data_IF_161406267276
#
_entry.id   IF_161406267276
#
_cell.length_a   1.000
_cell.length_b   1.000
_cell.length_c   1.000
_cell.angle_alpha   90.00
_cell.angle_beta   90.00
_cell.angle_gamma   90.00
#
_symmetry.space_group_name_H-M   'P 1'
#
loop_
_entity.id
_entity.type
_entity.pdbx_description
1 polymer ?
#
# COMPACT_ATOMS: atom_id res chain seq x y z
N UNK A 1 -19.94 -6.03 8.07
CA UNK A 1 -18.93 -7.06 8.53
C UNK A 1 -19.49 -8.10 9.48
N UNK A 2 -20.72 -8.46 9.65
CA UNK A 2 -20.95 -9.44 10.48
C UNK A 2 -20.96 -10.54 9.47
N UNK A 3 -21.26 -10.72 8.84
CA UNK A 3 -21.04 -12.03 7.85
C UNK A 3 -19.14 -12.23 7.28
N UNK A 4 -18.40 -11.19 7.68
CA UNK A 4 -16.76 -11.80 7.61
C UNK A 4 -16.33 -10.23 8.26
N UNK A 5 -15.87 -10.73 9.75
CA UNK A 5 -15.49 -9.86 10.60
C UNK A 5 -14.52 -9.55 10.70
N UNK A 6 -13.42 -10.75 10.12
CA UNK A 6 -11.55 -10.36 10.02
C UNK A 6 -11.56 -10.09 8.55
N UNK A 7 -12.47 -9.91 7.75
CA UNK A 7 -12.33 -8.89 6.35
C UNK A 7 -12.38 -7.84 6.17
N UNK A 8 -11.23 -7.15 5.36
CA UNK A 8 -11.75 -5.69 4.61
C UNK A 8 -12.31 -5.77 3.99
N UNK A 9 -13.72 -4.63 3.63
CA UNK A 9 -14.25 -4.72 2.76
C UNK A 9 -14.21 -3.20 2.25
N UNK A 10 -14.64 -3.48 0.89
CA UNK A 10 -14.15 -2.47 -0.07
C UNK A 10 -15.58 -1.98 -1.02
N UNK A 11 -15.75 -0.95 -1.34
CA UNK A 11 -16.80 -0.75 -1.99
C UNK A 11 -16.25 0.34 -3.21
N UNK A 12 -16.95 0.54 -4.53
CA UNK A 12 -16.38 0.96 -5.22
C UNK A 12 -16.29 2.62 -5.24
N UNK A 13 -17.46 3.21 -5.12
CA UNK A 13 -17.66 4.43 -4.75
C UNK A 13 -18.39 5.11 -3.18
N UNK A 14 -18.50 5.40 -2.79
CA UNK A 14 -19.14 6.35 -1.09
C UNK A 14 -20.73 6.40 -1.81
N UNK A 15 -21.04 6.92 -2.95
CA UNK A 15 -22.52 6.94 -3.55
C UNK A 15 -23.33 6.38 -2.88
N UNK A 16 -24.61 6.53 -2.79
CA UNK A 16 -26.04 5.81 -2.12
C UNK A 16 -25.73 4.94 -1.09
N UNK A 17 -24.62 5.25 -0.45
CA UNK A 17 -24.92 4.37 1.24
C UNK A 17 -26.01 5.79 1.99
N UNK A 18 -26.38 5.69 3.14
CA UNK A 18 -27.01 6.49 3.86
C UNK A 18 -25.69 6.54 5.20
N UNK A 19 -24.78 5.87 5.70
CA UNK A 19 -24.38 6.04 6.31
C UNK A 19 -22.73 4.94 5.96
N UNK A 20 -21.67 5.82 6.33
CA UNK A 20 -20.39 5.18 5.34
C UNK A 20 -19.78 4.60 6.52
N UNK A 21 -19.21 3.13 6.77
CA UNK A 21 -18.62 3.14 8.01
C UNK A 21 -16.81 3.74 7.89
N UNK A 22 -16.44 4.12 8.67
CA UNK A 22 -15.26 4.62 8.73
C UNK A 22 -14.16 3.34 8.12
N UNK A 23 -14.54 2.55 8.55
CA UNK A 23 -13.89 1.33 8.24
C UNK A 23 -13.41 0.52 7.02
N UNK A 24 -14.61 1.01 5.90
CA UNK A 24 -14.60 1.13 4.75
C UNK A 24 -13.64 1.14 3.75
N UNK A 25 -13.11 0.06 2.74
CA UNK A 25 -11.93 0.30 1.93
C UNK A 25 -13.10 0.92 0.79
N UNK A 26 -11.91 1.63 -0.30
CA UNK A 26 -12.37 2.24 -1.77
C UNK A 26 -11.48 1.45 -2.95
N UNK A 27 -12.75 1.30 -3.55
CA UNK A 27 -12.03 0.84 -5.02
C UNK A 27 -12.44 2.13 -6.64
N UNK A 28 -11.30 2.41 -7.20
CA UNK A 28 -11.23 3.06 -8.14
C UNK A 28 -10.89 2.37 -9.25
N UNK A 29 -12.32 2.54 -9.81
CA UNK A 29 -12.31 1.31 -11.11
C UNK A 29 -11.83 2.09 -12.64
N UNK A 30 -11.27 3.59 -12.17
CA UNK A 30 -10.63 4.22 -13.76
C UNK A 30 -9.56 5.00 -13.37
N UNK A 31 -8.63 4.67 -12.31
CA UNK A 31 -7.58 4.94 -11.83
C UNK A 31 -5.98 5.33 -13.41
N UNK A 32 -5.85 6.02 -13.38
CA UNK A 32 -5.99 7.52 -12.47
C UNK A 32 -6.53 8.52 -13.29
N UNK A 33 -7.81 8.28 -14.40
CA UNK A 33 -8.37 8.94 -15.30
C UNK A 33 -9.33 9.72 -14.38
N UNK A 34 -10.54 9.31 -13.27
CA UNK A 34 -11.32 9.66 -12.68
C UNK A 34 -10.83 9.99 -11.26
N UNK A 35 -9.97 9.74 -10.35
CA UNK A 35 -9.18 9.88 -9.53
C UNK A 35 -9.12 11.18 -9.01
N UNK A 36 -8.98 12.17 -9.77
CA UNK A 36 -8.42 13.70 -9.48
C UNK A 36 -8.67 14.42 -10.38
N UNK A 37 -9.88 14.14 -11.47
CA UNK A 37 -9.64 15.07 -12.90
C UNK A 37 -10.45 16.35 -12.49
N UNK A 38 -10.64 16.77 -11.06
CA UNK A 38 -11.58 17.84 -11.27
C UNK A 38 -12.63 18.21 -11.24
N UNK A 39 -13.49 16.87 -11.25
CA UNK A 39 -14.74 16.87 -11.37
C UNK A 39 -15.70 16.42 -9.64
N UNK A 40 -16.29 17.16 -9.97
CA UNK A 40 -17.38 16.82 -8.41
C UNK A 40 -17.66 15.14 -8.86
N UNK A 41 -18.01 15.13 -9.84
CA UNK A 41 -18.12 13.19 -9.71
C UNK A 41 -16.47 12.11 -9.29
N UNK A 42 -15.64 13.00 -9.41
CA UNK A 42 -13.93 12.16 -9.34
C UNK A 42 -14.29 11.75 -8.06
N UNK A 43 -13.00 10.64 -7.84
CA UNK A 43 -13.35 9.31 -6.79
C UNK A 43 -12.42 10.10 -5.44
N UNK A 44 -11.48 10.85 -5.57
CA UNK A 44 -11.25 11.72 -4.54
C UNK A 44 -12.23 12.83 -3.85
N UNK A 45 -12.40 13.48 -5.10
CA UNK A 45 -13.88 14.51 -4.34
C UNK A 45 -14.62 14.05 -4.12
N UNK A 46 -15.26 12.85 -4.60
CA UNK A 46 -16.41 11.76 -4.01
C UNK A 46 -16.20 11.53 -2.17
N UNK A 47 -14.59 11.29 -2.37
CA UNK A 47 -14.58 10.70 -0.84
C UNK A 47 -14.20 11.60 0.28
N UNK A 48 -13.98 12.94 0.08
CA UNK A 48 -14.22 14.25 0.41
C UNK A 48 -15.23 14.80 0.89
N UNK A 49 -16.35 14.51 0.10
CA UNK A 49 -17.78 15.20 0.09
C UNK A 49 -18.10 14.30 0.54
N UNK A 50 -18.39 13.29 1.02
CA UNK A 50 -18.82 12.03 1.71
C UNK A 50 -18.12 11.90 3.33
N UNK A 51 -16.99 12.62 3.36
CA UNK A 51 -16.40 12.35 4.72
C UNK A 51 -15.57 10.98 4.77
N UNK A 52 -14.92 10.69 4.12
CA UNK A 52 -14.31 9.15 3.50
C UNK A 52 -12.76 9.16 3.18
N UNK A 53 -12.59 10.82 3.40
CA UNK A 53 -10.74 11.21 2.84
C UNK A 53 -10.34 10.41 3.41
N UNK A 54 -10.30 10.14 4.88
CA UNK A 54 -9.31 9.78 5.51
C UNK A 54 -9.39 8.03 6.31
N UNK A 55 -10.26 7.42 5.36
CA UNK A 55 -10.51 6.21 5.34
C UNK A 55 -9.43 5.10 5.08
N UNK A 56 -8.76 5.91 3.97
CA UNK A 56 -7.42 5.40 3.64
C UNK A 56 -5.84 5.08 5.03
N UNK A 57 -6.64 5.45 6.37
CA UNK A 57 -5.62 4.98 7.58
C UNK A 57 -6.30 3.69 8.06
N UNK A 58 -7.20 3.42 7.99
CA UNK A 58 -8.25 2.21 8.37
C UNK A 58 -8.30 1.15 7.69
N UNK A 59 -8.04 1.49 6.32
CA UNK A 59 -8.84 0.54 5.04
C UNK A 59 -8.19 0.85 3.90
N UNK A 60 -8.11 -0.21 3.23
CA UNK A 60 -7.04 -0.19 1.99
C UNK A 60 -7.83 0.78 0.91
N UNK A 61 -7.08 1.39 0.27
CA UNK A 61 -7.97 2.34 -1.14
C UNK A 61 -6.52 1.72 -2.29
N UNK A 62 -7.71 1.43 -3.31
CA UNK A 62 -6.85 0.84 -4.27
C UNK A 62 -7.76 1.23 -5.62
N UNK A 63 -7.42 0.52 -6.76
CA UNK A 63 -8.08 0.86 -8.13
C UNK A 63 -7.31 0.13 -8.90
N UNK A 64 -7.93 0.25 -10.32
CA UNK A 64 -7.61 -0.62 -11.28
C UNK A 64 -7.31 0.59 -12.72
N UNK A 65 -6.13 0.09 -13.65
CA UNK A 65 -5.75 0.92 -14.80
C UNK A 65 -6.33 0.06 -16.05
N UNK A 66 -6.96 0.41 -16.50
CA UNK A 66 -7.35 -0.31 -18.00
C UNK A 66 -6.14 -0.43 -18.95
N UNK A 67 -5.75 -1.53 -19.40
CA UNK A 67 -4.58 -1.93 -20.20
C UNK A 67 -4.46 -1.04 -21.46
N UNK A 68 -5.56 -0.72 -22.49
CA UNK A 68 -5.77 0.17 -23.31
C UNK A 68 -5.13 1.69 -22.89
N UNK A 69 -5.46 1.92 -22.07
CA UNK A 69 -5.04 3.62 -21.71
C UNK A 69 -3.79 3.35 -20.75
N UNK A 70 -3.36 2.61 -20.21
CA UNK A 70 -1.79 2.00 -19.79
C UNK A 70 -1.09 3.08 -20.24
N UNK A 71 -0.69 2.76 -21.45
CA UNK A 71 0.93 3.59 -22.56
C UNK A 71 0.83 5.66 -21.90
N UNK A 72 -0.55 5.35 -22.38
CA UNK A 72 -0.79 7.05 -22.10
C UNK A 72 -0.50 7.44 -20.28
N UNK A 73 -0.94 7.09 -19.58
CA UNK A 73 -0.99 7.26 -17.91
C UNK A 73 0.50 6.36 -17.86
N UNK A 74 0.91 5.70 -18.24
CA UNK A 74 2.90 5.27 -17.41
C UNK A 74 3.57 5.79 -18.59
N UNK A 75 3.36 6.94 -19.79
CA UNK A 75 4.61 7.77 -20.11
C UNK A 75 4.36 9.15 -20.20
N UNK A 76 3.36 9.57 -21.38
CA UNK A 76 3.13 11.00 -21.12
C UNK A 76 2.33 12.15 -20.08
N UNK A 77 1.53 11.02 -19.21
CA UNK A 77 0.81 11.47 -18.28
C UNK A 77 1.47 10.66 -16.40
N UNK A 78 2.61 10.43 -16.79
CA UNK A 78 3.27 9.46 -15.87
C UNK A 78 3.14 10.33 -14.49
N UNK A 79 2.96 11.71 -14.60
CA UNK A 79 3.39 12.39 -12.98
C UNK A 79 2.39 12.56 -12.68
N UNK A 80 0.86 12.43 -13.69
CA UNK A 80 -0.77 12.40 -13.04
C UNK A 80 -1.30 11.44 -12.38
N UNK A 81 -0.63 10.20 -12.66
CA UNK A 81 -0.68 8.78 -12.39
C UNK A 81 -0.07 8.81 -11.03
N UNK A 82 1.20 9.13 -10.83
CA UNK A 82 1.64 9.75 -9.64
C UNK A 82 1.19 9.99 -8.47
N UNK A 83 0.73 11.64 -8.89
CA UNK A 83 0.17 12.36 -8.31
C UNK A 83 -1.49 12.01 -7.56
N UNK A 84 -1.71 11.29 -8.42
CA UNK A 84 -3.03 10.40 -8.20
C UNK A 84 -2.91 9.09 -7.12
N UNK A 85 -2.01 8.75 -7.31
CA UNK A 85 -1.45 7.54 -6.37
C UNK A 85 -1.13 7.65 -5.29
N UNK A 86 -0.26 8.70 -5.21
CA UNK A 86 -0.15 9.47 -3.48
C UNK A 86 -1.51 10.14 -2.73
N UNK A 87 -2.01 10.59 -3.52
CA UNK A 87 -3.30 11.88 -2.88
C UNK A 87 -4.36 11.00 -2.34
N UNK A 88 -4.55 9.32 -3.51
CA UNK A 88 -5.72 8.63 -2.41
C UNK A 88 -4.87 7.65 -1.68
N UNK A 89 -3.98 7.50 -1.57
CA UNK A 89 -2.78 6.60 -0.46
C UNK A 89 -3.19 5.22 -1.21
N UNK A 90 -3.39 5.00 -2.38
CA UNK A 90 -3.52 3.91 -2.87
C UNK A 90 -2.43 2.35 -2.06
N UNK A 91 -3.01 1.58 -1.65
CA UNK A 91 -2.39 0.22 -0.95
C UNK A 91 -2.16 -1.08 -2.48
N UNK A 92 -2.91 -0.77 -3.48
CA UNK A 92 -3.13 -1.74 -4.50
C UNK A 92 -3.72 -1.41 -5.55
N UNK A 93 -3.02 -1.91 -6.74
CA UNK A 93 -3.92 -1.77 -7.78
C UNK A 93 -4.30 -3.45 -8.53
N UNK A 94 -5.59 -3.38 -9.37
CA UNK A 94 -6.17 -4.61 -9.42
C UNK A 94 -7.26 -4.75 -9.67
N UNK A 95 -8.09 -5.44 -10.91
CA UNK A 95 -6.98 -6.54 -11.83
C UNK A 95 -6.46 -6.05 -12.71
N UNK A 96 -6.99 -5.23 -13.10
CA UNK A 96 -5.80 -4.43 -14.05
C UNK A 96 -5.18 -3.80 -13.30
N UNK A 97 -3.32 -3.67 -13.98
CA UNK A 97 -2.43 -3.59 -13.59
C UNK A 97 -1.46 -3.15 -14.76
N UNK A 98 -0.78 -1.78 -14.54
CA UNK A 98 -0.08 -1.08 -15.70
C UNK A 98 1.15 -2.55 -16.02
N UNK A 99 1.28 -2.91 -14.88
CA UNK A 99 2.87 -4.18 -14.83
C UNK A 99 2.40 -5.57 -15.59
N UNK A 100 1.30 -5.72 -15.54
CA UNK A 100 1.01 -6.91 -16.57
C UNK A 100 0.57 -6.97 -17.71
N UNK A 101 0.80 -5.53 -18.32
CA UNK A 101 0.93 -5.00 -19.64
C UNK A 101 1.97 -5.50 -20.18
N UNK A 102 2.49 -6.38 -21.43
CA UNK A 102 3.44 -6.69 -22.01
C UNK A 102 3.81 -5.79 -23.15
N UNK A 103 5.23 -4.97 -22.85
CA UNK A 103 6.18 -4.21 -23.64
C UNK A 103 7.06 -4.54 -23.23
N UNK A 104 7.89 -3.96 -24.52
CA UNK A 104 9.58 -4.33 -24.41
C UNK A 104 9.83 -2.11 -24.43
N UNK A 105 8.81 -1.24 -23.91
CA UNK A 105 9.48 -0.21 -23.53
C UNK A 105 9.68 -0.01 -22.24
N UNK A 106 11.30 0.60 -22.48
CA UNK A 106 11.94 0.48 -21.26
C UNK A 106 11.53 2.13 -20.20
N UNK A 107 11.00 2.73 -20.74
CA UNK A 107 10.58 3.80 -19.68
C UNK A 107 9.61 3.59 -19.33
N UNK A 108 7.93 2.72 -19.99
CA UNK A 108 7.14 2.19 -19.50
C UNK A 108 7.59 1.28 -18.43
N UNK A 109 8.07 0.50 -18.37
CA UNK A 109 8.55 -0.67 -17.38
C UNK A 109 9.30 0.10 -15.82
N UNK A 110 10.40 1.06 -16.56
CA UNK A 110 10.80 1.78 -15.26
C UNK A 110 9.87 2.67 -14.35
N UNK A 111 8.67 3.23 -15.12
CA UNK A 111 7.98 3.72 -14.33
C UNK A 111 6.70 2.92 -13.36
N UNK A 112 6.70 1.67 -14.56
CA UNK A 112 5.71 0.82 -13.30
C UNK A 112 6.49 0.52 -12.05
N UNK A 113 7.78 0.40 -12.21
CA UNK A 113 8.69 -0.39 -10.93
C UNK A 113 8.24 0.42 -10.28
N UNK A 114 8.44 2.25 -10.51
CA UNK A 114 8.82 3.14 -9.71
C UNK A 114 7.48 2.98 -8.91
N UNK A 115 6.46 3.06 -9.96
CA UNK A 115 4.92 2.91 -9.11
C UNK A 115 4.72 2.31 -8.25
N UNK A 116 4.77 1.25 -8.40
CA UNK A 116 5.06 0.12 -7.38
C UNK A 116 5.85 -0.46 -6.02
N UNK A 117 6.63 0.35 -6.49
CA UNK A 117 7.61 0.94 -4.91
C UNK A 117 7.39 2.00 -4.20
N UNK A 118 6.44 3.00 -4.52
CA UNK A 118 6.27 3.85 -3.83
C UNK A 118 4.34 3.22 -3.03
N UNK A 119 2.94 2.46 -3.81
CA UNK A 119 2.47 2.07 -3.49
C UNK A 119 2.30 1.34 -2.12
N UNK A 120 1.22 1.67 -1.50
CA UNK A 120 1.40 0.62 -0.16
C UNK A 120 2.08 1.05 0.68
N UNK A 121 2.76 0.09 1.58
CA UNK A 121 3.55 0.58 2.53
C UNK A 121 5.28 -0.08 2.20
N UNK A 122 6.16 0.22 2.85
CA UNK A 122 7.47 -0.06 2.67
C UNK A 122 8.27 0.42 3.43
N UNK A 123 9.02 -1.04 4.46
CA UNK A 123 9.16 -0.60 5.86
C UNK A 123 11.07 -1.13 5.82
N UNK A 124 11.29 0.27 6.22
CA UNK A 124 13.15 0.38 6.51
C UNK A 124 13.27 0.66 7.80
N UNK A 125 14.25 0.00 8.07
CA UNK A 125 14.87 -0.37 9.10
C UNK A 125 15.99 0.67 9.63
N UNK A 126 15.92 1.59 9.85
CA UNK A 126 16.96 3.13 10.48
C UNK A 126 17.88 2.51 10.80
N UNK A 127 17.69 2.15 12.01
CA UNK A 127 18.93 1.65 13.12
C UNK A 127 18.84 0.45 13.37
N UNK A 128 19.35 -0.12 14.24
CA UNK A 128 19.47 -1.63 14.82
C UNK A 128 20.80 -1.25 15.84
N UNK A 129 20.62 -1.44 17.21
CA UNK A 129 22.03 -1.58 18.21
C UNK A 129 21.54 -2.22 18.93
N UNK A 130 23.11 -3.10 19.17
CA UNK A 130 22.95 -4.44 19.92
C UNK A 130 24.53 -4.23 20.54
N UNK A 131 24.92 -5.30 21.73
CA UNK A 131 25.71 -5.01 22.25
C UNK A 131 26.65 -5.94 21.14
N UNK A 132 28.07 -5.75 21.14
CA UNK A 132 28.97 -6.12 20.24
C UNK A 132 29.41 -7.38 20.50
N UNK A 133 29.38 -7.61 22.01
CA UNK A 133 30.22 -9.20 22.54
C UNK A 133 28.90 -9.79 23.81
N UNK A 134 28.71 -10.48 23.43
CA UNK A 134 27.41 -11.36 24.84
C UNK A 134 28.01 -12.86 25.37
N UNK A 135 28.11 -12.31 26.90
CA UNK A 135 28.51 -13.82 27.45
C UNK A 135 27.06 -15.20 27.25
N UNK A 136 27.44 -16.04 26.85
CA UNK A 136 26.46 -17.46 26.82
C UNK A 136 25.57 -17.43 28.45
N UNK A 137 24.34 -17.45 28.09
CA UNK A 137 23.13 -17.50 28.80
C UNK A 137 22.82 -15.26 29.28
N UNK A 138 23.75 -14.51 28.76
CA UNK A 138 22.76 -13.09 29.39
C UNK A 138 21.98 -12.64 28.27
N UNK A 139 21.03 -12.14 28.68
CA UNK A 139 19.85 -11.61 27.92
C UNK A 139 20.67 -10.36 26.78
N UNK A 140 20.04 -10.63 25.33
CA UNK A 140 20.54 -9.88 24.16
C UNK A 140 19.46 -8.79 24.35
N UNK A 141 20.43 -7.35 24.44
CA UNK A 141 19.39 -6.47 24.51
C UNK A 141 19.36 -5.80 22.96
N UNK A 142 18.40 -5.61 22.63
CA UNK A 142 18.43 -5.38 20.64
C UNK A 142 17.15 -4.38 20.82
N UNK A 143 17.72 -2.90 19.92
CA UNK A 143 17.10 -1.84 20.11
C UNK A 143 16.87 -1.85 17.90
N UNK A 144 15.38 -1.92 17.61
CA UNK A 144 15.56 -1.65 16.32
C UNK A 144 14.52 -0.08 16.13
N UNK A 145 14.99 0.84 15.06
CA UNK A 145 14.24 1.78 14.80
C UNK A 145 13.71 1.34 13.20
N UNK A 146 12.32 1.27 13.05
CA UNK A 146 11.83 1.63 11.58
C UNK A 146 11.13 2.58 10.81
N UNK A 147 10.59 2.46 10.03
CA UNK A 147 9.96 3.31 9.75
C UNK A 147 8.63 2.74 7.82
N UNK A 148 7.95 3.25 7.88
CA UNK A 148 7.23 3.18 7.21
C UNK A 148 7.34 4.32 5.80
N UNK A 149 7.89 4.07 4.64
CA UNK A 149 8.22 5.02 3.79
C UNK A 149 6.93 4.97 2.70
N UNK A 150 6.28 3.97 2.82
CA UNK A 150 4.97 3.99 1.82
C UNK A 150 3.86 4.75 2.10
N UNK A 151 3.13 5.22 0.78
CA UNK A 151 2.21 5.91 1.28
C UNK A 151 0.83 5.50 1.82
N UNK A 152 0.25 4.30 2.18
CA UNK A 152 -0.57 3.94 3.44
C UNK A 152 0.38 3.38 4.43
N UNK A 153 -0.61 2.99 5.40
CA UNK A 153 -0.20 1.96 6.28
C UNK A 153 -0.43 0.65 6.14
N UNK A 154 0.09 -0.07 6.91
CA UNK A 154 -0.09 -1.60 7.23
C UNK A 154 -1.58 -1.98 8.10
N UNK A 155 -1.96 -2.82 7.25
CA UNK A 155 -3.84 -2.64 8.07
C UNK A 155 -3.68 -3.98 9.01
N UNK A 156 -2.57 -4.83 8.97
CA UNK A 156 -2.91 -6.12 9.92
C UNK A 156 -1.92 -6.20 10.92
N UNK A 157 -2.16 -6.93 11.83
CA UNK A 157 -1.60 -7.14 13.26
C UNK A 157 -0.82 -8.47 13.06
N UNK A 158 0.35 -8.46 12.06
CA UNK A 158 1.22 -8.96 12.24
C UNK A 158 2.39 -9.09 12.93
N UNK A 159 2.59 -10.29 13.84
CA UNK A 159 3.51 -10.02 14.65
C UNK A 159 5.19 -9.83 14.51
N UNK A 160 5.90 -9.74 14.68
CA UNK A 160 7.46 -9.33 14.31
C UNK A 160 7.91 -10.12 15.19
N UNK A 161 8.93 -11.12 14.79
CA UNK A 161 9.96 -11.71 14.98
C UNK A 161 11.40 -11.40 14.90
N UNK A 162 11.97 -12.13 16.14
CA UNK A 162 13.46 -12.15 15.90
C UNK A 162 13.73 -14.01 15.70
N UNK A 163 14.67 -14.05 14.65
CA UNK A 163 15.58 -15.16 14.29
C UNK A 163 16.73 -15.55 14.46
N UNK A 164 17.02 -16.14 15.31
CA UNK A 164 18.57 -16.60 15.06
C UNK A 164 19.08 -17.63 14.26
N UNK A 165 19.85 -17.08 13.41
CA UNK A 165 20.28 -18.14 12.28
C UNK A 165 21.63 -18.71 12.51
N UNK A 166 21.82 -20.06 12.59
CA UNK A 166 23.26 -20.33 12.14
C UNK A 166 24.29 -20.47 11.25
N UNK A 167 25.15 -21.55 11.66
CA UNK A 167 25.93 -21.62 10.28
C UNK A 167 25.84 -21.51 8.79
N UNK A 168 24.95 -22.35 9.32
CA UNK A 168 24.20 -23.26 8.21
C UNK A 168 23.14 -22.80 7.49
N UNK A 169 23.12 -21.47 7.85
CA UNK A 169 21.30 -20.77 7.53
C UNK A 169 20.08 -21.21 8.16
N UNK A 170 20.19 -22.04 9.20
CA UNK A 170 19.25 -22.80 9.20
C UNK A 170 18.50 -22.13 10.51
N UNK A 171 16.87 -21.67 10.44
CA UNK A 171 16.79 -21.03 12.17
C UNK A 171 17.06 -22.11 13.14
N UNK A 172 17.98 -21.57 14.67
CA UNK A 172 17.79 -21.95 15.91
C UNK A 172 17.02 -22.09 16.67
N UNK A 173 16.52 -20.65 16.39
CA UNK A 173 15.21 -20.51 17.56
C UNK A 173 14.84 -19.09 17.24
N UNK A 174 13.03 -18.68 17.67
CA UNK A 174 12.64 -17.66 17.47
C UNK A 174 12.20 -17.44 18.47
N UNK A 175 11.82 -15.79 18.29
CA UNK A 175 11.53 -14.85 19.93
C UNK A 175 10.42 -13.77 19.33
N UNK A 176 9.41 -13.72 19.83
CA UNK A 176 8.22 -12.62 20.09
C UNK A 176 8.34 -11.63 21.17
N UNK A 177 8.21 -10.61 20.71
CA UNK A 177 7.57 -9.09 21.62
C UNK A 177 6.35 -9.39 22.03
#
# INVERSE_FOLDING_TARGET
RKAFPDKMLMARYPRGYAAIPKWLGFHDDMFPADTQNGKDWAFLTTLKASGQDKNWMVAPVGGEMEPFQSEKWMLPEYGNTQKALRNGHFSWIGPYCPALVETKNQAYLNNCKELLQEMGYDFRILTYEHKRTIKQGDPLQLSLTGKNQGIAPFYYKWPVYLAFINTDGKIATTETD
#
